data_IF_695251719374
#
_entry.id   IF_695251719374
#
_cell.length_a   1.000
_cell.length_b   1.000
_cell.length_c   1.000
_cell.angle_alpha   90.00
_cell.angle_beta   90.00
_cell.angle_gamma   90.00
#
_symmetry.space_group_name_H-M   'P 1'
#
loop_
_entity.id
_entity.type
_entity.pdbx_description
1 polymer ?
#
# COMPACT_ATOMS: atom_id res chain seq x y z
N UNK A 1 -14.32 -5.67 -19.93
CA UNK A 1 -14.02 -5.32 -18.45
C UNK A 1 -12.15 -5.95 -17.70
N UNK A 2 -11.84 -5.20 -17.78
CA UNK A 2 -9.99 -5.43 -17.63
C UNK A 2 -8.97 -5.76 -16.30
N UNK A 3 -8.73 -7.04 -16.58
CA UNK A 3 -8.24 -7.41 -15.61
C UNK A 3 -6.95 -6.80 -15.60
N UNK A 4 -7.04 -5.63 -13.85
CA UNK A 4 -5.76 -5.46 -13.70
C UNK A 4 -4.25 -6.05 -13.91
N UNK A 5 -3.97 -6.16 -14.40
CA UNK A 5 -1.96 -6.99 -14.21
C UNK A 5 -1.80 -5.94 -13.06
N UNK A 6 -1.83 -6.39 -12.23
CA UNK A 6 -1.23 -5.83 -10.79
C UNK A 6 0.11 -5.82 -10.47
N UNK A 7 0.85 -4.69 -10.04
CA UNK A 7 2.17 -5.02 -9.07
C UNK A 7 2.20 -6.11 -7.97
N UNK A 8 3.30 -6.83 -7.89
CA UNK A 8 3.40 -7.90 -7.51
C UNK A 8 4.53 -6.96 -6.03
N UNK A 9 3.99 -6.86 -5.59
CA UNK A 9 5.09 -6.29 -3.85
C UNK A 9 5.01 -7.80 -2.96
N UNK A 10 6.27 -7.86 -2.64
CA UNK A 10 6.52 -9.04 -1.61
C UNK A 10 7.59 -8.69 -0.53
N UNK A 11 6.90 -9.24 1.20
CA UNK A 11 7.64 -8.20 1.89
C UNK A 11 7.79 -9.45 2.82
N UNK A 12 9.68 -9.79 2.80
CA UNK A 12 9.69 -11.42 3.82
C UNK A 12 10.50 -10.06 5.20
N UNK A 13 10.26 -10.90 6.51
CA UNK A 13 10.70 -10.54 7.66
C UNK A 13 11.55 -11.84 8.06
N UNK A 14 12.64 -11.94 7.98
CA UNK A 14 13.13 -13.30 8.88
C UNK A 14 14.42 -12.66 9.65
N UNK A 15 14.49 -13.28 10.99
CA UNK A 15 15.74 -12.91 11.79
C UNK A 15 15.82 -11.23 12.31
N UNK A 16 14.99 -10.77 12.57
CA UNK A 16 14.89 -9.28 13.15
C UNK A 16 15.32 -8.46 11.89
N UNK A 17 15.07 -8.97 10.69
CA UNK A 17 15.91 -7.91 9.17
C UNK A 17 14.68 -8.23 8.34
N UNK A 18 14.21 -7.37 7.72
CA UNK A 18 13.19 -6.66 6.60
C UNK A 18 13.70 -6.58 5.08
N UNK A 19 13.16 -7.26 4.24
CA UNK A 19 13.42 -7.24 2.73
C UNK A 19 11.77 -7.15 2.52
N UNK A 20 12.04 -6.20 1.50
CA UNK A 20 10.78 -5.70 0.43
C UNK A 20 11.26 -5.56 -1.14
N UNK A 21 10.53 -5.82 -2.00
CA UNK A 21 10.48 -6.56 -3.31
C UNK A 21 9.56 -5.81 -4.10
N UNK A 22 9.56 -5.38 -5.34
CA UNK A 22 8.51 -5.18 -6.04
C UNK A 22 8.50 -5.04 -7.25
N UNK A 23 7.91 -5.43 -8.11
CA UNK A 23 8.24 -5.78 -9.71
C UNK A 23 8.10 -4.43 -10.68
N UNK A 24 8.15 -4.15 -11.41
CA UNK A 24 9.03 -3.03 -12.43
C UNK A 24 7.31 -2.65 -12.87
N UNK A 25 6.81 -3.06 -12.91
CA UNK A 25 5.63 -2.76 -13.85
C UNK A 25 4.17 -1.48 -13.71
N UNK A 26 4.51 -0.70 -14.73
CA UNK A 26 3.72 0.43 -14.62
C UNK A 26 2.37 0.54 -15.67
N UNK A 27 1.66 0.29 -15.56
CA UNK A 27 0.09 0.06 -16.44
C UNK A 27 -0.26 1.52 -16.31
N UNK A 28 -0.03 2.98 -17.08
CA UNK A 28 -1.43 3.73 -17.01
C UNK A 28 -1.98 3.70 -18.75
N UNK A 29 -3.10 3.69 -18.22
CA UNK A 29 -4.41 3.30 -19.08
C UNK A 29 -3.70 2.22 -19.87
N UNK A 30 -4.40 0.91 -19.74
CA UNK A 30 -4.45 -0.02 -20.08
C UNK A 30 -3.85 -1.08 -21.08
N UNK A 31 -2.87 -0.11 -21.70
CA UNK A 31 -1.73 -0.76 -22.45
C UNK A 31 -0.51 -0.44 -23.07
N UNK A 32 -0.08 0.94 -22.30
CA UNK A 32 0.87 1.70 -22.31
C UNK A 32 2.01 1.48 -21.38
N UNK A 33 2.89 0.52 -21.36
CA UNK A 33 3.65 0.60 -19.97
C UNK A 33 4.59 1.40 -20.32
N UNK A 34 4.47 2.77 -19.10
CA UNK A 34 4.98 4.10 -19.56
C UNK A 34 6.62 3.86 -18.92
N UNK A 35 7.22 3.20 -17.99
CA UNK A 35 8.68 3.27 -17.61
C UNK A 35 8.73 1.67 -17.00
N UNK A 36 10.04 1.79 -17.51
CA UNK A 36 10.62 0.36 -16.79
C UNK A 36 11.21 0.48 -14.91
N UNK A 37 11.19 1.61 -14.76
CA UNK A 37 12.02 2.22 -13.23
C UNK A 37 10.89 2.49 -12.27
N UNK A 38 9.58 2.28 -12.19
CA UNK A 38 8.79 2.43 -11.29
C UNK A 38 9.11 1.93 -9.66
N UNK A 39 9.93 2.98 -8.57
CA UNK A 39 10.07 3.15 -7.19
C UNK A 39 9.05 3.01 -6.72
N UNK A 40 8.39 1.46 -6.37
CA UNK A 40 7.04 1.14 -5.52
C UNK A 40 7.69 0.78 -4.29
N UNK A 41 8.53 0.31 -3.83
CA UNK A 41 9.29 0.56 -2.08
C UNK A 41 9.80 1.33 -1.94
N UNK A 42 9.44 2.21 -1.11
CA UNK A 42 10.01 3.57 -0.78
C UNK A 42 10.71 3.13 0.80
N UNK A 43 11.57 3.88 1.63
CA UNK A 43 11.90 3.82 2.74
C UNK A 43 10.99 4.99 3.73
N UNK A 44 10.77 4.65 4.27
CA UNK A 44 9.76 6.05 5.43
C UNK A 44 10.28 5.99 6.83
N UNK A 45 9.94 6.79 7.82
CA UNK A 45 10.35 7.29 9.11
C UNK A 45 12.07 7.16 9.26
N UNK A 46 12.78 7.79 8.65
CA UNK A 46 14.12 8.12 8.41
C UNK A 46 14.90 6.55 8.08
N UNK A 47 14.07 5.97 7.52
CA UNK A 47 14.56 4.38 6.60
C UNK A 47 14.82 3.55 7.68
N UNK A 48 13.66 3.60 9.04
CA UNK A 48 13.61 2.46 9.66
C UNK A 48 12.11 1.67 9.10
N UNK A 49 11.29 1.89 8.20
CA UNK A 49 10.54 1.69 8.13
C UNK A 49 10.23 1.20 6.24
N UNK A 50 10.04 0.20 5.69
CA UNK A 50 10.02 -0.02 4.16
C UNK A 50 8.13 -0.10 4.12
N UNK A 51 8.41 0.75 3.18
CA UNK A 51 6.46 0.48 2.41
C UNK A 51 6.29 0.32 0.88
N UNK A 52 6.29 -0.49 0.61
CA UNK A 52 5.56 -1.11 -0.87
C UNK A 52 4.14 -0.96 -1.08
N UNK A 53 3.78 -0.29 -2.44
CA UNK A 53 2.29 -0.49 -2.69
C UNK A 53 1.85 -1.56 -4.39
N UNK A 54 0.72 -1.48 -4.55
CA UNK A 54 0.50 -2.16 -5.63
C UNK A 54 -1.04 -1.30 -6.34
N UNK A 55 -0.61 0.14 -7.49
CA UNK A 55 -1.56 0.45 -7.73
C UNK A 55 -0.81 1.77 -8.41
N UNK A 56 -1.90 2.49 -8.82
CA UNK A 56 -1.21 3.69 -9.09
C UNK A 56 -0.22 4.66 -8.49
N UNK A 57 0.58 5.79 -9.22
CA UNK A 57 1.98 6.34 -8.43
C UNK A 57 0.78 7.64 -7.37
N UNK A 58 -0.28 8.17 -8.17
CA UNK A 58 -0.84 9.22 -7.80
C UNK A 58 -1.39 8.40 -6.08
N UNK A 59 -1.92 7.31 -5.71
CA UNK A 59 -2.84 7.25 -5.01
C UNK A 59 -1.80 6.31 -4.09
N UNK A 60 -0.37 5.62 -4.79
CA UNK A 60 0.50 6.25 -3.85
C UNK A 60 1.37 7.02 -2.69
N UNK A 61 1.41 7.98 -3.45
CA UNK A 61 1.65 9.45 -2.91
C UNK A 61 0.84 9.33 -1.62
N UNK A 62 -0.41 9.78 -1.99
CA UNK A 62 -1.39 10.09 -0.75
C UNK A 62 -0.83 9.21 0.39
N UNK A 63 -1.18 7.99 0.27
CA UNK A 63 -1.18 7.71 1.13
C UNK A 63 -0.01 6.99 1.98
N UNK A 64 1.21 7.11 1.27
CA UNK A 64 2.54 7.24 1.96
C UNK A 64 2.85 8.47 2.85
N UNK A 65 2.85 9.11 2.21
CA UNK A 65 2.57 10.97 3.01
C UNK A 65 1.89 11.12 4.32
N UNK A 66 0.41 10.39 3.77
CA UNK A 66 -0.25 10.30 5.37
C UNK A 66 0.46 9.21 6.32
N UNK A 67 0.85 8.50 5.71
CA UNK A 67 1.32 7.16 6.59
C UNK A 67 2.75 7.67 7.53
N UNK A 68 3.49 8.51 6.43
CA UNK A 68 4.73 9.04 7.47
C UNK A 68 4.15 9.86 8.23
N UNK A 69 3.65 11.06 8.16
CA UNK A 69 2.76 11.55 8.85
C UNK A 69 2.29 10.78 10.76
N UNK A 70 1.23 9.42 10.34
CA UNK A 70 0.81 8.85 11.31
C UNK A 70 1.91 8.18 12.02
N UNK A 71 3.20 8.03 11.39
CA UNK A 71 4.34 7.49 11.91
C UNK A 71 5.09 8.20 13.05
N UNK A 72 5.06 9.68 12.66
CA UNK A 72 5.85 10.99 13.32
C UNK A 72 4.72 10.86 14.59
N UNK A 73 3.64 11.08 14.35
CA UNK A 73 2.08 11.53 15.07
C UNK A 73 2.46 10.24 16.56
N UNK A 74 2.95 8.83 15.96
CA UNK A 74 3.17 8.04 16.91
C UNK A 74 4.46 7.51 17.50
N UNK A 75 5.42 8.46 17.51
CA UNK A 75 6.66 8.29 17.47
C UNK A 75 7.15 7.06 16.76
N UNK A 76 6.89 6.52 15.67
CA UNK A 76 6.98 5.48 15.12
C UNK A 76 6.51 4.12 15.24
N UNK A 77 5.28 4.13 16.04
CA UNK A 77 4.95 2.44 16.35
C UNK A 77 3.72 2.08 14.84
N UNK A 78 4.53 1.51 14.66
CA UNK A 78 4.68 1.21 13.30
C UNK A 78 2.52 0.63 13.41
N UNK A 79 2.76 -0.90 14.18
CA UNK A 79 1.00 -0.90 14.17
C UNK A 79 0.14 0.48 14.78
N UNK A 80 0.50 1.20 15.37
CA UNK A 80 -0.70 2.56 15.50
C UNK A 80 -0.95 3.49 14.45
N UNK A 81 0.45 3.23 13.79
CA UNK A 81 0.65 4.55 12.89
C UNK A 81 -0.50 3.73 12.01
N UNK A 82 -0.37 2.08 11.57
CA UNK A 82 -1.14 1.37 10.79
C UNK A 82 -2.50 1.17 10.98
N UNK A 83 -3.00 1.16 12.05
CA UNK A 83 -4.38 1.26 12.47
C UNK A 83 -5.11 2.78 12.85
N UNK A 84 -4.32 3.53 12.79
CA UNK A 84 -4.99 4.99 12.54
C UNK A 84 -5.20 5.30 11.11
N UNK A 85 -4.06 4.90 10.14
CA UNK A 85 -4.09 5.01 8.43
C UNK A 85 -5.55 4.55 8.28
N UNK A 86 -5.69 3.50 8.99
CA UNK A 86 -6.81 2.33 8.02
C UNK A 86 -8.02 3.02 8.53
N UNK A 87 -8.19 3.42 10.03
CA UNK A 87 -8.98 4.43 10.32
C UNK A 87 -9.92 5.44 9.16
N UNK A 88 -8.43 6.44 9.21
CA UNK A 88 -8.82 7.64 8.28
C UNK A 88 -9.18 6.98 6.54
N UNK A 89 -8.75 5.98 6.20
CA UNK A 89 -8.76 5.22 5.12
C UNK A 89 -10.19 5.01 4.97
N UNK A 90 -10.51 4.61 6.20
CA UNK A 90 -12.16 4.25 6.12
C UNK A 90 -13.49 5.26 5.93
N UNK A 91 -12.78 6.44 6.80
CA UNK A 91 -13.51 7.94 6.91
C UNK A 91 -13.39 8.72 6.28
N UNK A 92 -12.39 9.09 5.47
CA UNK A 92 -11.66 10.45 4.71
C UNK A 92 -12.46 9.95 3.33
N UNK A 93 -12.99 11.04 2.70
CA UNK A 93 -13.95 10.82 1.72
C UNK A 93 -12.88 10.60 0.43
N UNK A 94 -11.74 11.38 0.19
CA UNK A 94 -10.73 11.41 -0.42
C UNK A 94 -10.19 9.92 -0.47
N UNK A 95 -9.71 9.59 0.57
CA UNK A 95 -9.23 8.09 0.42
C UNK A 95 -9.34 7.15 0.18
N UNK A 96 -11.10 6.98 0.45
CA UNK A 96 -12.16 6.24 -0.18
C UNK A 96 -11.95 5.41 -1.27
N UNK A 97 -11.39 6.74 -1.77
CA UNK A 97 -11.86 6.53 -3.30
C UNK A 97 -10.35 5.88 -4.31
N UNK A 98 -9.33 6.00 -3.55
CA UNK A 98 -8.09 5.34 -3.71
C UNK A 98 -8.19 4.03 -3.81
N UNK A 99 -7.49 3.19 -4.82
CA UNK A 99 -7.94 2.25 -5.34
C UNK A 99 -6.48 0.74 -5.34
N UNK A 100 -5.28 1.82 -4.77
CA UNK A 100 -3.96 1.13 -4.28
C UNK A 100 -3.64 0.23 -2.86
N UNK A 101 -3.56 -0.96 -2.92
CA UNK A 101 -2.49 -1.65 -2.50
C UNK A 101 -1.81 -1.25 -1.39
N UNK A 102 -1.46 -1.29 0.14
CA UNK A 102 0.04 -1.18 0.63
C UNK A 102 0.31 -2.27 1.57
N UNK A 103 1.59 -2.28 1.80
CA UNK A 103 2.03 -3.31 2.48
C UNK A 103 3.06 -2.25 3.02
N UNK A 104 3.45 -2.88 4.64
CA UNK A 104 4.49 -1.58 5.12
C UNK A 104 5.28 -2.76 6.07
N UNK A 105 6.28 -2.38 6.59
CA UNK A 105 7.26 -3.28 7.32
C UNK A 105 8.42 -2.63 8.25
N UNK A 106 8.57 -3.30 9.07
CA UNK A 106 9.47 -2.63 10.21
C UNK A 106 10.17 -3.77 10.80
N UNK A 107 11.14 -3.51 11.30
CA UNK A 107 12.05 -4.73 12.29
C UNK A 107 11.46 -5.73 13.13
N UNK A 108 10.36 -5.26 13.48
CA UNK A 108 9.59 -6.05 15.03
C UNK A 108 8.85 -6.41 14.26
N UNK A 109 7.94 -5.76 12.62
CA UNK A 109 6.24 -5.88 12.47
C UNK A 109 6.11 -5.76 11.10
N UNK A 110 5.36 -6.56 10.51
CA UNK A 110 5.11 -6.34 9.37
C UNK A 110 3.42 -6.30 8.99
N UNK A 111 3.08 -5.26 9.13
CA UNK A 111 1.36 -4.91 8.67
C UNK A 111 0.90 -4.81 7.06
N UNK A 112 -0.26 -5.51 6.70
CA UNK A 112 -0.41 -4.97 5.35
C UNK A 112 -2.04 -4.50 5.21
N UNK A 113 -2.14 -3.49 4.19
CA UNK A 113 -3.58 -2.73 3.78
C UNK A 113 -3.69 -3.29 2.69
N UNK A 114 -5.03 -3.86 2.78
CA UNK A 114 -6.01 -4.10 1.69
C UNK A 114 -7.36 -3.57 1.76
N UNK A 115 -7.86 -2.93 0.26
CA UNK A 115 -8.97 -2.12 -0.06
C UNK A 115 -9.90 -3.24 -0.24
N UNK A 116 -10.84 -3.79 1.04
CA UNK A 116 -11.96 -4.76 0.21
C UNK A 116 -12.84 -4.13 -0.77
N UNK A 117 -12.72 -4.22 -2.28
CA UNK A 117 -13.78 -3.93 -2.86
C UNK A 117 -14.94 -4.73 -2.33
N UNK A 118 -15.83 -4.22 -1.68
CA UNK A 118 -16.81 -4.53 -1.09
C UNK A 118 -18.08 -4.68 -2.23
N UNK A 119 -18.12 -5.51 -3.38
CA UNK A 119 -18.96 -6.40 -4.10
C UNK A 119 -19.17 -7.46 -3.23
N UNK A 120 -20.25 -7.35 -2.49
CA UNK A 120 -20.73 -8.39 -1.86
C UNK A 120 -21.42 -9.24 -3.55
N UNK A 121 -21.09 -10.47 -3.74
CA UNK A 121 -22.01 -11.29 -4.75
C UNK A 121 -23.42 -11.29 -4.25
N UNK A 122 -24.03 -10.08 -4.92
CA UNK A 122 -25.42 -10.78 -4.56
C UNK A 122 -25.66 -11.95 -4.76
N UNK A 123 -26.17 -13.36 -4.17
CA UNK A 123 -26.65 -13.94 -4.26
C UNK A 123 -28.19 -13.88 -5.20
N UNK A 124 -27.96 -14.26 -6.43
CA UNK A 124 -29.15 -14.55 -7.48
C UNK A 124 -29.68 -16.28 -6.91
N UNK A 125 -30.10 -15.97 -5.95
CA UNK A 125 -31.26 -17.26 -5.91
C UNK A 125 -32.71 -16.68 -6.05
N UNK A 126 -32.89 -17.15 -7.42
CA UNK A 126 -34.10 -18.64 -7.64
C UNK A 126 -35.00 -18.25 -6.94
#
# INVERSE_FOLDING_TARGET
>A
MGRFEGTTILAVRRHGRVAMAGDGQVTLEQRMVMKHRARKVRRLYHGRVLAGFAGSVADAMALLERFESKLEEHSGQLIRAAVELAKDWRTDRLLRRLEALMVVAGRETLPSFYKTHSRQPKRKGK
#
